data_IF_547385488615
#
_entry.id   IF_547385488615
#
_cell.length_a   1.000
_cell.length_b   1.000
_cell.length_c   1.000
_cell.angle_alpha   90.00
_cell.angle_beta   90.00
_cell.angle_gamma   90.00
#
_symmetry.space_group_name_H-M   'P 1'
#
loop_
_entity.id
_entity.type
_entity.pdbx_description
1 polymer ?
#
# COMPACT_ATOMS: atom_id res chain seq x y z
N UNK A 1 -3.48 27.85 4.79
CA UNK A 1 -2.45 26.68 5.11
C UNK A 1 -2.94 25.40 4.39
N UNK A 2 -1.87 25.09 3.44
CA UNK A 2 -2.16 23.71 2.39
C UNK A 2 -2.40 22.59 3.56
N UNK A 3 -3.44 21.87 3.46
CA UNK A 3 -3.10 20.85 3.92
C UNK A 3 -2.22 19.99 3.45
N UNK A 4 -1.20 19.22 3.01
CA UNK A 4 -0.13 18.48 2.63
C UNK A 4 -0.80 17.41 2.87
N UNK A 5 -1.33 16.38 1.92
CA UNK A 5 -1.62 14.83 2.11
C UNK A 5 -0.51 14.13 2.23
N UNK A 6 -0.92 13.05 3.42
CA UNK A 6 -0.50 11.73 3.60
C UNK A 6 -0.83 10.91 4.19
N UNK A 7 -2.22 10.59 3.16
CA UNK A 7 -3.20 9.24 3.70
C UNK A 7 -2.37 8.44 2.40
N UNK A 8 -1.68 7.46 3.06
CA UNK A 8 -1.52 5.92 2.22
C UNK A 8 -2.91 5.44 1.81
N UNK A 9 -3.66 6.48 1.23
CA UNK A 9 -4.97 5.75 0.18
C UNK A 9 -4.01 5.18 -1.07
N UNK A 10 -4.18 3.70 -1.66
CA UNK A 10 -4.18 3.53 -2.94
C UNK A 10 -4.80 4.01 -3.62
N UNK A 11 -4.15 5.44 -4.32
CA UNK A 11 -5.26 6.21 -5.08
C UNK A 11 -4.59 6.00 -6.83
N UNK A 12 -5.35 5.22 -7.57
CA UNK A 12 -5.11 4.95 -8.80
C UNK A 12 -4.70 5.89 -9.64
N UNK A 13 -3.25 6.05 -10.22
CA UNK A 13 -2.93 7.04 -11.65
C UNK A 13 -4.20 6.74 -12.42
N UNK A 14 -4.56 7.82 -12.61
CA UNK A 14 -5.25 7.59 -14.24
C UNK A 14 -4.17 7.69 -15.67
N UNK A 15 -3.97 6.85 -15.97
CA UNK A 15 -3.45 6.32 -17.07
C UNK A 15 -4.56 7.47 -18.26
N UNK A 16 -3.89 8.47 -18.30
CA UNK A 16 -4.67 9.41 -19.49
C UNK A 16 -3.98 8.89 -20.71
N UNK A 17 -4.90 7.83 -21.61
CA UNK A 17 -5.00 7.15 -23.02
C UNK A 17 -3.72 7.32 -23.47
N UNK A 18 -3.17 7.03 -23.97
CA UNK A 18 -2.10 7.02 -25.32
C UNK A 18 -2.67 6.39 -26.62
N UNK A 19 -3.63 7.57 -26.94
CA UNK A 19 -3.70 7.24 -28.32
C UNK A 19 -2.54 6.79 -29.16
N UNK A 20 -2.25 5.14 -29.98
CA UNK A 20 -1.36 5.38 -31.07
C UNK A 20 -1.40 5.97 -31.90
N UNK A 21 -0.60 7.26 -32.74
CA UNK A 21 -0.67 7.75 -33.48
C UNK A 21 0.04 6.45 -34.97
N UNK A 22 -0.74 6.16 -35.91
CA UNK A 22 -0.45 5.70 -36.90
C UNK A 22 0.52 6.09 -37.22
N UNK A 23 1.48 5.62 -37.40
CA UNK A 23 3.09 5.94 -38.81
C UNK A 23 2.68 4.74 -39.35
N UNK A 24 2.39 5.22 -40.82
CA UNK A 24 2.58 4.43 -41.73
C UNK A 24 3.80 4.34 -42.69
N UNK A 25 5.35 3.41 -42.43
CA UNK A 25 6.35 3.75 -43.52
C UNK A 25 7.03 2.59 -43.45
N UNK A 26 6.37 1.38 -44.84
CA UNK A 26 7.45 0.96 -45.52
C UNK A 26 8.52 -0.11 -45.21
N UNK A 27 7.88 -1.10 -46.03
CA UNK A 27 8.67 -2.29 -46.05
C UNK A 27 9.71 -2.24 -46.98
N UNK A 28 10.75 -3.23 -46.66
CA UNK A 28 11.62 -3.36 -46.75
C UNK A 28 12.33 -4.64 -46.82
N UNK A 29 12.11 -5.35 -48.31
CA UNK A 29 12.56 -7.27 -48.29
C UNK A 29 13.74 -6.92 -48.33
N UNK A 30 15.07 -7.69 -47.60
CA UNK A 30 15.68 -8.47 -48.24
C UNK A 30 16.23 -9.68 -47.48
N UNK A 31 16.12 -11.00 -48.54
CA UNK A 31 15.58 -12.32 -48.53
C UNK A 31 17.87 -12.82 -48.65
N UNK A 32 18.28 -13.96 -48.09
CA UNK A 32 18.76 -14.49 -47.93
C UNK A 32 19.59 -15.06 -46.91
N UNK A 33 19.91 -16.17 -46.61
CA UNK A 33 19.92 -17.64 -47.34
C UNK A 33 20.08 -19.02 -46.31
N UNK A 34 19.95 -19.99 -46.62
CA UNK A 34 19.90 -21.23 -45.87
C UNK A 34 21.19 -21.48 -45.56
N UNK A 35 21.63 -21.98 -44.57
CA UNK A 35 22.51 -22.84 -44.45
C UNK A 35 22.20 -24.06 -42.81
N UNK A 36 21.83 -25.42 -43.53
CA UNK A 36 21.41 -26.42 -42.57
C UNK A 36 22.02 -26.98 -42.38
N UNK A 37 22.68 -27.34 -41.07
CA UNK A 37 23.38 -28.44 -40.55
C UNK A 37 23.04 -29.06 -39.49
N UNK A 38 22.23 -30.51 -39.42
CA UNK A 38 21.52 -31.34 -38.84
C UNK A 38 23.07 -32.05 -38.09
N UNK A 39 22.83 -31.92 -36.84
CA UNK A 39 23.59 -33.36 -35.86
C UNK A 39 22.49 -33.38 -35.19
N UNK A 40 22.29 -35.08 -35.17
CA UNK A 40 21.37 -35.65 -33.88
C UNK A 40 22.03 -35.58 -32.54
N UNK A 41 20.98 -36.14 -31.33
CA UNK A 41 21.18 -36.56 -30.22
C UNK A 41 21.78 -36.13 -28.97
N UNK A 42 20.50 -36.42 -28.25
CA UNK A 42 20.88 -36.18 -26.72
C UNK A 42 19.64 -35.59 -26.19
N UNK A 43 18.55 -36.11 -25.83
CA UNK A 43 18.23 -35.82 -24.38
C UNK A 43 18.79 -35.28 -23.33
N UNK A 44 18.31 -34.01 -22.52
CA UNK A 44 18.86 -33.73 -21.12
C UNK A 44 17.83 -33.15 -21.06
N UNK A 45 17.29 -33.87 -20.05
CA UNK A 45 16.14 -33.32 -18.99
C UNK A 45 16.91 -31.71 -18.65
N UNK A 46 16.42 -30.68 -19.07
CA UNK A 46 16.96 -29.45 -18.31
C UNK A 46 16.16 -29.10 -16.95
N UNK A 47 17.21 -29.64 -16.24
CA UNK A 47 17.28 -29.24 -14.48
C UNK A 47 17.48 -27.70 -14.89
N UNK A 48 16.60 -26.63 -14.36
CA UNK A 48 16.60 -25.40 -14.27
C UNK A 48 17.56 -25.33 -13.17
N UNK A 49 19.42 -24.50 -13.79
CA UNK A 49 19.78 -24.03 -13.39
C UNK A 49 19.42 -22.77 -12.05
N UNK A 50 19.43 -23.42 -10.82
CA UNK A 50 19.65 -22.72 -9.51
C UNK A 50 21.02 -21.19 -9.70
N UNK A 51 20.68 -20.70 -10.65
CA UNK A 51 21.95 -19.77 -10.79
C UNK A 51 21.91 -18.61 -9.43
N UNK A 52 23.15 -19.72 -8.53
CA UNK A 52 23.81 -18.92 -7.05
C UNK A 52 24.14 -17.79 -7.65
N UNK A 53 23.60 -16.56 -7.33
CA UNK A 53 23.54 -15.17 -7.09
C UNK A 53 25.01 -15.47 -6.26
N UNK A 54 26.49 -14.59 -6.96
CA UNK A 54 27.13 -14.25 -6.05
C UNK A 54 26.90 -12.92 -5.63
N UNK A 55 27.46 -12.77 -4.15
CA UNK A 55 27.40 -11.69 -3.17
C UNK A 55 27.80 -10.49 -4.23
N UNK A 56 27.21 -9.46 -3.79
CA UNK A 56 27.88 -7.94 -4.51
C UNK A 56 29.27 -8.06 -3.63
N UNK A 57 30.45 -7.29 -4.60
CA UNK A 57 31.37 -6.59 -3.78
C UNK A 57 31.31 -5.85 -3.10
N UNK A 58 31.78 -5.60 -1.87
CA UNK A 58 32.30 -4.75 -0.50
C UNK A 58 31.87 -3.22 -1.69
N UNK A 59 31.41 -2.26 -0.80
CA UNK A 59 31.98 -1.04 -1.47
C UNK A 59 32.98 0.00 -1.45
N UNK A 60 33.86 0.17 -2.61
CA UNK A 60 35.06 0.75 -2.57
C UNK A 60 35.46 1.96 -2.80
N UNK A 61 35.66 2.91 -1.91
CA UNK A 61 35.80 4.38 -2.28
C UNK A 61 34.60 4.92 -2.51
N UNK A 62 34.08 6.74 -2.53
CA UNK A 62 32.88 6.91 -2.67
C UNK A 62 31.58 6.98 -3.43
N UNK A 63 31.05 6.41 -3.19
CA UNK A 63 29.76 5.96 -4.32
C UNK A 63 28.40 6.85 -3.50
N UNK A 64 27.54 7.34 -4.43
CA UNK A 64 26.48 8.23 -4.21
C UNK A 64 25.34 7.77 -4.53
N UNK A 65 24.43 7.15 -3.58
CA UNK A 65 23.00 6.22 -4.22
C UNK A 65 22.07 8.13 -4.15
N UNK A 66 20.76 7.82 -5.70
CA UNK A 66 19.48 8.20 -5.00
C UNK A 66 18.90 7.33 -4.55
N UNK A 67 17.95 7.96 -3.60
CA UNK A 67 16.69 7.56 -3.22
C UNK A 67 15.66 8.12 -2.96
N UNK A 68 14.36 7.81 -4.08
CA UNK A 68 13.08 8.40 -4.34
C UNK A 68 12.39 7.88 -3.74
N UNK A 69 11.55 8.54 -2.78
CA UNK A 69 10.39 8.53 -1.40
C UNK A 69 9.77 9.75 -1.45
N UNK A 70 8.49 9.76 -0.60
CA UNK A 70 7.14 10.54 -0.51
C UNK A 70 7.12 11.31 1.00
N UNK A 71 8.30 11.26 1.66
CA UNK A 71 8.54 11.45 2.96
C UNK A 71 8.63 13.16 3.24
N UNK A 72 8.12 14.03 2.20
CA UNK A 72 8.48 15.36 2.34
C UNK A 72 7.98 16.13 3.34
N UNK A 73 7.15 15.60 4.24
CA UNK A 73 6.66 16.18 5.38
C UNK A 73 7.30 16.74 6.33
N UNK A 74 7.10 17.61 7.41
CA UNK A 74 8.24 18.54 8.08
C UNK A 74 8.81 17.02 8.98
N UNK A 75 7.77 16.52 9.60
CA UNK A 75 7.91 15.25 10.81
C UNK A 75 8.68 13.87 9.60
N UNK A 76 8.24 13.69 8.99
CA UNK A 76 8.39 12.95 7.92
C UNK A 76 9.45 12.45 7.69
N UNK A 77 10.33 14.13 7.06
CA UNK A 77 11.45 14.19 6.38
C UNK A 77 12.68 14.76 7.08
N UNK A 78 12.31 14.71 8.63
CA UNK A 78 13.05 14.88 9.71
C UNK A 78 13.29 13.66 10.07
N UNK A 79 12.65 12.71 10.42
CA UNK A 79 13.19 11.45 10.68
C UNK A 79 13.73 10.14 9.26
N UNK A 80 13.62 10.45 8.10
CA UNK A 80 14.44 9.51 7.08
C UNK A 80 15.20 10.65 6.99
N UNK A 81 15.62 12.00 7.11
CA UNK A 81 16.58 12.55 7.40
C UNK A 81 17.91 12.27 8.49
N UNK A 82 17.43 12.22 9.24
CA UNK A 82 18.32 11.52 10.98
C UNK A 82 18.67 10.21 10.76
N UNK A 83 17.62 9.44 10.29
CA UNK A 83 18.15 7.71 9.52
C UNK A 83 19.32 7.97 8.52
N UNK A 84 19.14 8.74 7.60
CA UNK A 84 19.96 8.67 6.41
C UNK A 84 21.71 9.42 6.88
N UNK A 85 21.27 10.57 8.09
CA UNK A 85 22.64 11.03 8.16
C UNK A 85 22.93 9.69 9.25
N UNK A 86 22.66 9.04 10.20
CA UNK A 86 23.31 7.82 10.97
C UNK A 86 23.67 6.98 9.81
N UNK A 87 23.07 6.08 9.03
CA UNK A 87 23.59 5.50 7.64
C UNK A 87 24.85 6.24 7.17
N UNK A 88 25.03 6.95 6.64
CA UNK A 88 25.89 7.87 6.32
C UNK A 88 28.02 8.25 7.06
N UNK A 89 27.03 8.40 8.69
CA UNK A 89 27.89 8.34 9.54
C UNK A 89 28.68 7.06 9.82
N UNK A 90 27.84 6.32 9.66
CA UNK A 90 28.00 4.36 9.83
C UNK A 90 29.00 3.75 8.76
N UNK A 91 28.75 4.59 7.24
CA UNK A 91 28.74 3.93 6.20
C UNK A 91 29.87 5.22 5.37
N UNK A 92 30.43 6.12 6.05
CA UNK A 92 31.01 7.51 5.53
C UNK A 92 31.88 7.64 3.81
N UNK A 93 32.04 6.18 3.00
CA UNK A 93 31.90 5.92 1.88
C UNK A 93 30.76 6.54 0.92
N UNK A 94 29.79 6.07 1.39
CA UNK A 94 28.18 6.11 0.73
C UNK A 94 27.58 7.10 1.08
N UNK A 95 27.07 8.03 0.27
CA UNK A 95 26.15 9.41 -0.11
C UNK A 95 24.38 8.84 -0.35
N UNK A 96 23.73 9.22 0.30
CA UNK A 96 22.46 8.86 0.20
C UNK A 96 21.68 10.30 -0.52
N UNK A 97 21.53 10.65 -1.80
CA UNK A 97 20.97 11.89 -2.14
C UNK A 97 18.80 11.25 -2.27
N UNK A 98 18.59 12.23 -1.19
CA UNK A 98 16.79 12.05 -0.99
C UNK A 98 15.97 12.69 -1.80
N UNK A 99 15.49 11.97 -2.54
CA UNK A 99 14.25 13.30 -3.53
C UNK A 99 13.36 12.54 -3.32
N UNK A 100 12.40 13.81 -2.53
CA UNK A 100 10.78 13.63 -2.12
C UNK A 100 9.93 13.85 -3.34
N UNK A 101 9.15 13.21 -3.78
CA UNK A 101 7.65 13.68 -4.12
C UNK A 101 6.88 13.73 -2.94
N UNK A 102 5.51 14.53 -3.90
CA UNK A 102 4.29 15.66 -2.96
C UNK A 102 3.53 14.07 -2.55
N UNK A 103 3.24 13.10 -3.00
CA UNK A 103 2.66 11.66 -2.86
C UNK A 103 2.77 10.66 -3.46
N UNK A 104 2.59 9.37 -3.26
CA UNK A 104 2.62 8.09 -4.07
C UNK A 104 2.43 8.49 -5.50
N UNK A 105 1.11 8.92 -5.77
CA UNK A 105 0.69 9.33 -7.48
C UNK A 105 2.03 9.91 -8.25
N UNK A 106 2.43 10.77 -7.88
CA UNK A 106 3.33 11.92 -8.30
C UNK A 106 4.44 11.05 -8.31
N UNK A 107 5.23 10.17 -7.10
CA UNK A 107 6.14 9.46 -7.17
C UNK A 107 6.27 8.44 -8.57
N UNK A 108 5.21 7.36 -8.78
CA UNK A 108 4.83 6.51 -9.28
C UNK A 108 4.49 6.91 -10.39
N UNK A 109 3.74 8.15 -11.02
CA UNK A 109 4.04 8.46 -12.39
C UNK A 109 5.64 8.95 -12.63
N UNK A 110 6.62 9.68 -11.93
CA UNK A 110 7.80 10.31 -11.93
C UNK A 110 8.96 8.77 -12.16
N UNK A 111 8.71 7.79 -11.73
CA UNK A 111 9.61 6.43 -11.84
C UNK A 111 9.15 5.69 -12.80
N UNK A 112 7.24 5.77 -13.64
CA UNK A 112 7.54 5.26 -14.63
C UNK A 112 7.47 5.78 -15.78
N UNK A 113 7.60 7.26 -16.12
CA UNK A 113 8.43 7.49 -16.92
C UNK A 113 9.88 7.76 -16.69
N UNK A 114 10.38 7.79 -15.99
CA UNK A 114 12.30 7.48 -15.85
C UNK A 114 12.59 6.04 -16.38
N UNK A 115 12.06 4.93 -15.63
CA UNK A 115 12.08 3.62 -16.10
C UNK A 115 11.63 3.87 -17.78
N UNK A 116 10.90 4.46 -18.40
CA UNK A 116 10.72 4.34 -20.02
C UNK A 116 11.83 4.72 -20.47
N UNK A 117 12.11 6.01 -19.48
CA UNK A 117 13.13 6.83 -20.38
C UNK A 117 15.03 6.12 -20.21
N UNK A 118 14.73 5.34 -18.77
CA UNK A 118 16.24 4.99 -18.74
C UNK A 118 17.13 5.38 -17.84
N UNK A 119 16.63 6.26 -17.47
CA UNK A 119 17.07 7.10 -16.38
C UNK A 119 16.72 7.12 -14.80
N UNK A 120 16.31 5.93 -14.19
CA UNK A 120 15.76 5.77 -12.86
C UNK A 120 16.61 6.40 -12.00
N UNK A 121 16.48 6.04 -10.76
CA UNK A 121 17.30 6.54 -9.36
C UNK A 121 17.83 5.28 -9.59
N UNK A 122 18.63 4.97 -7.95
CA UNK A 122 19.76 3.69 -7.41
C UNK A 122 18.03 3.18 -7.05
N UNK A 123 17.36 3.67 -6.42
CA UNK A 123 16.47 3.34 -4.98
C UNK A 123 15.41 3.98 -5.24
N UNK A 124 13.87 3.23 -5.91
CA UNK A 124 12.63 3.91 -5.31
C UNK A 124 11.60 2.82 -4.75
N UNK A 125 10.82 3.20 -4.94
CA UNK A 125 9.23 2.46 -3.95
C UNK A 125 8.49 2.30 -4.88
N UNK A 126 7.97 0.96 -4.45
CA UNK A 126 6.77 0.70 -5.72
C UNK A 126 5.61 -0.27 -4.31
N UNK A 127 4.95 -0.54 -4.87
CA UNK A 127 3.36 -1.24 -4.62
C UNK A 127 3.90 -2.43 -5.50
N UNK A 128 3.23 -3.65 -5.43
CA UNK A 128 3.36 -5.16 -6.17
C UNK A 128 3.00 -5.13 -7.43
N UNK A 129 1.73 -4.41 -7.83
CA UNK A 129 1.71 -4.19 -9.24
C UNK A 129 3.08 -3.33 -9.94
N UNK A 130 2.93 -2.04 -9.84
CA UNK A 130 4.34 -1.52 -9.80
C UNK A 130 5.14 -3.05 -10.47
N UNK A 131 6.12 -3.01 -9.02
CA UNK A 131 7.49 -3.90 -9.23
C UNK A 131 7.01 -5.11 -9.89
N UNK A 132 6.26 -5.23 -9.66
CA UNK A 132 5.65 -6.62 -11.04
C UNK A 132 5.83 -6.21 -12.39
N UNK A 133 5.56 -4.93 -13.01
CA UNK A 133 5.39 -4.32 -14.09
C UNK A 133 6.93 -4.19 -14.85
N UNK A 134 7.89 -4.09 -13.56
CA UNK A 134 9.07 -3.20 -14.04
C UNK A 134 9.91 -4.57 -13.69
N UNK A 135 9.97 -5.45 -13.01
CA UNK A 135 10.60 -7.14 -12.79
C UNK A 135 10.12 -7.23 -14.17
N UNK A 136 9.29 -7.42 -14.95
CA UNK A 136 9.19 -8.28 -15.95
C UNK A 136 9.33 -7.11 -16.86
N UNK A 137 9.75 -5.96 -17.19
CA UNK A 137 10.22 -5.14 -17.93
C UNK A 137 12.07 -5.34 -17.86
N UNK A 138 12.71 -6.31 -16.51
CA UNK A 138 13.86 -5.99 -16.35
C UNK A 138 14.16 -4.70 -15.72
N UNK A 139 13.89 -4.11 -15.40
CA UNK A 139 14.01 -2.57 -14.80
C UNK A 139 14.67 -2.56 -13.22
N UNK A 140 14.13 -3.56 -12.45
CA UNK A 140 14.36 -3.43 -10.86
C UNK A 140 15.23 -5.22 -10.57
N UNK A 141 16.08 -5.28 -9.58
CA UNK A 141 16.88 -6.06 -9.08
C UNK A 141 16.10 -7.04 -8.23
N UNK A 142 16.35 -7.94 -8.59
CA UNK A 142 15.72 -9.27 -7.28
C UNK A 142 16.69 -9.26 -6.32
N UNK A 143 16.13 -9.09 -5.07
CA UNK A 143 16.80 -9.13 -3.51
C UNK A 143 17.87 -10.41 -3.74
N UNK A 144 17.62 -11.45 -4.11
CA UNK A 144 19.00 -12.83 -4.20
C UNK A 144 19.86 -12.06 -4.77
N UNK A 145 19.68 -11.27 -5.57
CA UNK A 145 21.16 -10.96 -6.69
C UNK A 145 21.51 -9.71 -6.03
N UNK A 146 21.15 -9.24 -5.28
CA UNK A 146 21.98 -8.09 -4.54
C UNK A 146 22.70 -8.70 -3.27
N UNK A 147 21.64 -10.07 -2.29
CA UNK A 147 21.85 -10.47 -1.09
C UNK A 147 23.30 -11.29 -1.28
N UNK A 148 23.01 -12.48 -2.47
CA UNK A 148 23.99 -13.38 -3.07
C UNK A 148 23.71 -14.37 -2.36
N UNK A 149 22.15 -14.59 -2.07
CA UNK A 149 21.26 -15.62 -1.49
C UNK A 149 19.84 -15.35 -1.70
N UNK A 150 19.35 -16.81 -2.17
CA UNK A 150 17.58 -17.00 -2.19
C UNK A 150 16.38 -16.05 -1.27
N UNK A 151 17.33 -16.25 0.20
CA UNK A 151 16.73 -15.19 1.15
C UNK A 151 17.41 -14.61 1.93
N UNK A 152 17.75 -13.39 2.19
CA UNK A 152 18.49 -13.17 3.21
C UNK A 152 18.06 -13.87 4.63
N UNK A 153 19.08 -13.67 6.15
CA UNK A 153 18.52 -14.22 7.16
C UNK A 153 17.32 -13.03 7.85
N UNK A 154 17.43 -11.72 7.75
CA UNK A 154 16.63 -10.44 8.12
C UNK A 154 15.21 -11.29 7.45
N UNK A 155 14.63 -11.72 6.38
CA UNK A 155 13.51 -11.93 5.29
C UNK A 155 12.68 -12.30 6.46
N UNK A 156 13.36 -13.54 7.28
CA UNK A 156 12.60 -15.17 7.92
C UNK A 156 12.27 -13.89 9.44
N UNK A 157 13.05 -12.41 9.81
CA UNK A 157 12.58 -12.17 11.06
C UNK A 157 10.94 -11.20 10.63
N UNK A 158 10.65 -11.11 9.43
CA UNK A 158 9.60 -10.22 8.98
C UNK A 158 8.18 -10.84 9.46
N UNK A 159 7.05 -9.97 10.10
CA UNK A 159 5.57 -10.49 9.59
C UNK A 159 5.64 -11.11 8.80
N UNK A 160 4.31 -12.55 8.89
CA UNK A 160 4.50 -13.36 7.93
C UNK A 160 3.62 -12.78 6.53
N UNK A 161 2.92 -11.52 6.53
CA UNK A 161 2.16 -10.59 5.84
C UNK A 161 3.02 -9.92 4.84
N UNK A 162 3.83 -9.48 5.94
CA UNK A 162 5.10 -8.50 5.23
C UNK A 162 5.92 -9.38 4.06
N UNK A 163 6.54 -10.49 4.44
CA UNK A 163 6.98 -11.60 3.32
C UNK A 163 6.21 -12.12 2.58
N UNK A 164 5.08 -12.23 2.54
CA UNK A 164 4.19 -12.26 1.31
C UNK A 164 4.19 -10.99 0.43
N UNK A 165 4.24 -9.87 0.95
CA UNK A 165 3.83 -9.13 0.44
C UNK A 165 5.55 -8.32 -0.54
N UNK A 166 6.77 -9.01 -0.09
CA UNK A 166 7.95 -8.66 -0.96
C UNK A 166 8.10 -9.46 -2.27
N UNK A 167 7.19 -10.46 -2.16
CA UNK A 167 7.73 -11.64 -3.54
C UNK A 167 6.72 -10.94 -4.46
N UNK A 168 6.51 -11.22 -5.61
CA UNK A 168 6.32 -11.41 -7.12
C UNK A 168 5.71 -12.53 -7.19
N UNK A 169 5.22 -12.91 -8.60
CA UNK A 169 4.02 -13.68 -9.36
C UNK A 169 5.31 -14.71 -9.74
N UNK A 170 6.79 -14.81 -9.38
CA UNK A 170 7.29 -15.24 -9.75
C UNK A 170 7.76 -16.61 -8.61
N UNK A 171 7.53 -15.92 -7.38
CA UNK A 171 7.61 -16.57 -6.12
C UNK A 171 9.05 -15.74 -5.36
N UNK A 172 9.96 -14.92 -6.12
CA UNK A 172 10.99 -14.34 -5.60
C UNK A 172 11.01 -13.48 -4.81
N UNK A 173 11.92 -12.98 -3.79
CA UNK A 173 11.81 -11.29 -3.37
C UNK A 173 12.33 -10.27 -4.60
N UNK A 174 11.98 -9.67 -4.72
CA UNK A 174 11.79 -8.41 -5.19
C UNK A 174 11.90 -7.19 -4.68
N UNK A 175 11.32 -7.23 -3.41
CA UNK A 175 10.94 -6.19 -2.86
C UNK A 175 12.00 -6.28 -1.29
N UNK A 176 12.07 -4.85 -0.56
CA UNK A 176 12.62 -4.88 0.45
C UNK A 176 11.64 -3.67 1.61
N UNK A 177 11.25 -4.34 2.61
CA UNK A 177 10.41 -3.32 3.58
C UNK A 177 10.96 -1.95 3.91
N UNK A 178 10.30 -1.17 4.06
CA UNK A 178 10.89 0.20 5.16
C UNK A 178 9.78 0.43 6.32
N UNK A 179 8.43 0.16 6.08
CA UNK A 179 7.29 0.51 6.73
C UNK A 179 6.09 -0.07 6.19
N UNK A 180 4.80 -0.38 7.24
CA UNK A 180 3.47 -1.04 6.59
C UNK A 180 2.61 -0.16 7.58
N UNK A 181 1.46 -0.32 6.92
CA UNK A 181 0.27 0.32 7.56
C UNK A 181 -0.83 -0.95 7.45
N UNK A 182 -1.89 -0.79 8.75
CA UNK A 182 -2.94 -1.04 8.57
C UNK A 182 -4.13 -0.78 8.81
N UNK A 183 -5.19 -0.54 8.55
CA UNK A 183 -6.61 0.48 8.42
C UNK A 183 -6.73 0.38 10.10
N UNK A 184 -7.19 1.57 10.85
CA UNK A 184 -7.55 1.75 11.99
C UNK A 184 -8.98 2.73 12.02
N UNK A 185 -9.80 2.54 13.01
CA UNK A 185 -10.56 3.22 13.19
C UNK A 185 -9.92 4.60 14.05
N UNK A 186 -10.27 5.71 13.68
CA UNK A 186 -10.46 7.15 14.68
C UNK A 186 -11.51 7.28 15.20
N UNK A 187 -11.39 7.81 16.54
CA UNK A 187 -12.84 7.28 17.32
C UNK A 187 -12.89 8.78 18.27
N UNK A 188 -13.72 9.23 18.22
CA UNK A 188 -14.51 10.03 19.28
C UNK A 188 -15.28 9.42 20.72
N UNK A 189 -14.34 8.93 21.34
CA UNK A 189 -14.67 8.50 22.48
C UNK A 189 -15.59 9.23 23.33
N UNK A 190 -15.62 11.05 23.42
CA UNK A 190 -16.44 11.54 24.10
C UNK A 190 -17.60 11.15 23.63
N UNK A 191 -17.93 10.92 22.49
CA UNK A 191 -19.32 11.64 22.16
C UNK A 191 -19.85 10.29 21.99
N UNK A 192 -18.99 8.91 21.76
CA UNK A 192 -19.32 7.24 21.75
C UNK A 192 -19.57 7.08 23.32
N UNK A 193 -18.64 7.25 24.30
CA UNK A 193 -19.12 7.37 25.52
C UNK A 193 -20.62 8.05 26.36
N UNK A 194 -21.11 9.35 25.63
CA UNK A 194 -22.40 9.65 25.10
C UNK A 194 -23.17 9.24 25.03
N UNK A 195 -23.02 8.21 24.03
CA UNK A 195 -24.26 7.31 23.59
C UNK A 195 -24.20 5.89 24.19
N UNK A 196 -23.53 5.53 25.51
CA UNK A 196 -23.27 4.38 26.18
C UNK A 196 -22.54 3.55 25.73
N UNK A 197 -21.70 3.97 24.41
CA UNK A 197 -20.49 2.74 24.08
C UNK A 197 -19.26 2.97 24.78
N UNK A 198 -18.46 1.88 25.29
CA UNK A 198 -17.41 2.25 26.60
C UNK A 198 -16.49 1.63 25.61
N UNK A 199 -16.45 0.98 24.63
CA UNK A 199 -15.41 0.49 23.99
C UNK A 199 -15.29 0.47 22.42
N UNK A 200 -14.01 0.50 21.68
CA UNK A 200 -13.60 0.05 20.38
C UNK A 200 -14.94 -1.02 20.11
N UNK A 201 -15.88 -1.25 18.87
CA UNK A 201 -16.52 -2.39 18.20
C UNK A 201 -15.01 -3.18 17.84
N UNK A 202 -15.65 -4.64 17.98
CA UNK A 202 -14.76 -5.32 17.81
C UNK A 202 -15.82 -6.77 16.75
N UNK A 203 -16.61 -6.42 16.55
CA UNK A 203 -17.48 -6.83 15.00
C UNK A 203 -18.42 -5.69 14.20
N UNK A 204 -18.30 -6.11 13.29
CA UNK A 204 -19.28 -5.12 11.93
C UNK A 204 -21.17 -4.82 12.73
N UNK A 205 -21.22 -5.62 13.41
CA UNK A 205 -22.44 -5.49 13.66
C UNK A 205 -22.06 -4.80 15.12
N UNK A 206 -21.70 -4.53 15.87
CA UNK A 206 -21.13 -3.81 16.67
C UNK A 206 -21.18 -2.27 16.42
N UNK A 207 -19.80 -2.02 15.64
CA UNK A 207 -19.39 -1.21 14.51
C UNK A 207 -20.56 -0.47 13.98
N UNK A 208 -21.65 -1.10 13.58
CA UNK A 208 -22.86 -0.67 12.57
C UNK A 208 -24.12 -0.39 13.93
N UNK A 209 -24.55 -0.64 14.85
CA UNK A 209 -25.25 -0.84 16.30
C UNK A 209 -24.33 0.55 17.16
N UNK A 210 -22.86 0.89 17.00
CA UNK A 210 -22.40 1.78 17.80
C UNK A 210 -22.25 3.26 17.16
N UNK A 211 -22.82 3.06 15.56
CA UNK A 211 -23.01 4.34 14.36
C UNK A 211 -24.07 4.71 14.49
N UNK A 212 -25.03 4.00 14.62
CA UNK A 212 -26.33 3.99 14.53
C UNK A 212 -26.81 4.45 16.13
N UNK A 213 -26.45 4.17 17.43
CA UNK A 213 -27.03 4.59 18.47
C UNK A 213 -26.40 6.46 18.98
N UNK A 214 -24.92 6.76 18.43
CA UNK A 214 -24.46 7.73 18.16
C UNK A 214 -24.70 8.79 17.48
N UNK A 215 -25.55 8.45 15.82
CA UNK A 215 -25.90 9.29 14.98
C UNK A 215 -27.47 9.28 15.47
N UNK A 216 -28.14 8.57 16.22
CA UNK A 216 -29.50 8.96 16.61
C UNK A 216 -29.59 9.96 17.75
N UNK A 217 -28.51 9.76 18.28
CA UNK A 217 -28.39 10.99 19.77
C UNK A 217 -28.34 12.35 19.11
N UNK A 218 -26.90 12.44 18.44
CA UNK A 218 -26.52 13.83 17.77
C UNK A 218 -27.36 14.69 16.58
N UNK A 219 -28.00 13.93 15.77
CA UNK A 219 -28.86 13.98 14.62
C UNK A 219 -30.19 14.98 14.98
N UNK A 220 -30.77 15.01 16.55
CA UNK A 220 -31.15 15.66 16.73
C UNK A 220 -30.35 17.03 16.95
N UNK A 221 -29.61 17.66 17.43
CA UNK A 221 -28.68 18.78 17.34
C UNK A 221 -28.14 18.89 15.66
N UNK A 222 -27.92 18.44 15.56
CA UNK A 222 -27.09 18.29 14.13
C UNK A 222 -27.74 17.31 12.78
N UNK A 223 -28.42 18.19 12.07
CA UNK A 223 -29.28 17.45 11.33
C UNK A 223 -28.02 16.69 9.82
N UNK A 224 -26.86 16.99 9.65
CA UNK A 224 -26.00 17.18 8.89
C UNK A 224 -24.88 15.62 9.34
N UNK A 225 -24.62 15.05 10.82
CA UNK A 225 -24.01 14.12 11.39
C UNK A 225 -24.94 12.78 10.67
N UNK A 226 -23.24 12.42 11.00
CA UNK A 226 -23.13 10.68 10.44
C UNK A 226 -22.29 10.33 11.35
N UNK A 227 -22.50 8.74 11.81
CA UNK A 227 -21.41 8.02 12.36
C UNK A 227 -20.29 7.97 11.47
N UNK A 228 -19.59 7.80 10.41
CA UNK A 228 -18.81 8.01 9.69
C UNK A 228 -19.05 8.89 8.75
N UNK A 229 -18.28 9.47 7.73
CA UNK A 229 -18.14 9.99 6.26
C UNK A 229 -17.23 9.40 5.40
N UNK A 230 -17.78 8.88 4.36
CA UNK A 230 -16.44 8.26 3.49
C UNK A 230 -16.68 9.04 2.02
N UNK A 231 -15.23 8.87 1.32
CA UNK A 231 -15.24 9.66 0.13
C UNK A 231 -15.31 7.97 -0.85
N UNK A 232 -16.36 8.01 -1.56
CA UNK A 232 -17.07 6.60 -2.02
C UNK A 232 -15.69 6.16 -3.00
N UNK A 233 -14.67 6.22 -3.79
CA UNK A 233 -13.61 6.42 -4.36
C UNK A 233 -12.06 6.32 -3.68
N UNK A 234 -12.51 6.18 -2.54
CA UNK A 234 -10.75 6.15 -1.57
C UNK A 234 -11.90 5.47 -0.50
N UNK A 235 -11.71 6.34 0.85
CA UNK A 235 -12.36 5.70 2.32
C UNK A 235 -13.83 4.61 1.96
N UNK A 236 -14.43 5.36 1.28
CA UNK A 236 -15.61 3.88 0.72
C UNK A 236 -15.34 2.74 0.47
N UNK A 237 -14.34 2.93 -0.63
CA UNK A 237 -13.80 1.60 -1.60
C UNK A 237 -13.04 0.70 -0.45
N UNK A 238 -12.04 1.26 0.34
CA UNK A 238 -11.44 0.70 1.13
C UNK A 238 -12.28 -0.12 2.64
N UNK A 239 -13.13 0.90 2.88
CA UNK A 239 -14.15 0.11 3.63
C UNK A 239 -14.74 -1.07 2.89
N UNK A 240 -15.46 -1.07 1.80
CA UNK A 240 -15.12 -2.50 0.87
C UNK A 240 -14.70 -3.41 1.41
N UNK A 241 -13.94 -3.21 0.70
CA UNK A 241 -12.32 -4.75 0.84
C UNK A 241 -12.64 -5.09 2.71
N UNK A 242 -12.11 -3.73 3.37
CA UNK A 242 -12.26 -4.49 4.77
C UNK A 242 -13.32 -5.55 5.51
N UNK A 243 -14.67 -4.68 4.86
CA UNK A 243 -15.46 -5.60 5.28
C UNK A 243 -15.76 -6.95 4.33
N UNK A 244 -15.40 -7.27 3.61
CA UNK A 244 -15.35 -8.37 2.45
C UNK A 244 -14.31 -9.17 2.93
N UNK A 245 -12.81 -8.95 3.12
CA UNK A 245 -12.21 -9.48 3.99
C UNK A 245 -12.22 -9.54 5.08
N UNK A 246 -13.12 -9.33 6.29
CA UNK A 246 -13.80 -10.03 7.40
C UNK A 246 -14.70 -10.91 7.16
N UNK A 247 -15.61 -10.86 5.58
CA UNK A 247 -16.34 -12.01 5.45
C UNK A 247 -15.78 -13.23 4.75
N UNK A 248 -14.10 -13.32 4.71
CA UNK A 248 -13.25 -14.35 4.53
C UNK A 248 -12.95 -14.38 2.79
N UNK A 249 -13.85 -12.98 2.46
CA UNK A 249 -13.62 -12.86 1.09
C UNK A 249 -11.82 -12.10 0.43
N UNK A 250 -11.34 -12.83 -0.52
CA UNK A 250 -10.25 -11.95 -1.02
C UNK A 250 -10.96 -11.58 -2.85
N UNK A 251 -10.95 -10.34 -2.89
CA UNK A 251 -11.55 -9.70 -3.75
C UNK A 251 -10.70 -10.50 -5.21
N UNK A 252 -9.79 -10.63 -5.06
CA UNK A 252 -8.69 -11.73 -6.31
C UNK A 252 -7.95 -12.21 -5.63
N UNK A 253 -8.35 -13.69 -6.62
CA UNK A 253 -7.28 -14.85 -6.67
C UNK A 253 -6.37 -14.56 -7.16
N UNK A 254 -5.05 -15.69 -6.03
CA UNK A 254 -3.54 -15.33 -6.55
C UNK A 254 -3.16 -15.07 -7.57
N UNK A 255 -4.19 -15.53 -8.83
CA UNK A 255 -3.32 -15.22 -9.95
C UNK A 255 -3.88 -13.86 -10.86
N UNK A 256 -4.83 -13.22 -9.70
CA UNK A 256 -5.10 -11.74 -10.17
C UNK A 256 -6.64 -12.16 -10.82
N UNK A 257 -6.81 -13.04 -10.92
CA UNK A 257 -8.08 -13.39 -11.30
C UNK A 257 -9.73 -12.58 -10.23
N UNK A 258 -10.56 -11.35 -11.17
CA UNK A 258 -11.13 -10.49 -9.89
C UNK A 258 -12.57 -11.56 -9.67
N UNK A 259 -12.69 -11.57 -7.91
CA UNK A 259 -13.58 -12.39 -7.34
C UNK A 259 -14.95 -11.47 -7.03
N UNK A 260 -14.83 -10.19 -7.39
CA UNK A 260 -15.83 -9.02 -7.11
C UNK A 260 -17.44 -9.31 -6.80
N UNK A 261 -17.88 -10.66 -7.50
CA UNK A 261 -19.40 -10.32 -7.46
C UNK A 261 -19.49 -11.89 -6.76
N UNK A 262 -18.80 -12.44 -5.98
CA UNK A 262 -19.42 -13.18 -4.70
C UNK A 262 -20.32 -12.75 -3.91
N UNK A 263 -20.66 -13.82 -2.67
CA UNK A 263 -21.75 -13.40 -1.75
C UNK A 263 -21.55 -12.73 -1.09
N UNK A 264 -20.39 -13.05 -0.48
CA UNK A 264 -19.89 -12.24 0.81
C UNK A 264 -19.36 -10.68 -0.03
N UNK A 265 -18.66 -10.47 -1.16
CA UNK A 265 -18.17 -8.94 -1.82
C UNK A 265 -19.81 -8.72 -1.65
N UNK A 266 -20.94 -9.34 -2.54
CA UNK A 266 -22.20 -8.39 -2.47
C UNK A 266 -22.73 -8.10 -1.30
N UNK A 267 -22.78 -8.64 -0.36
CA UNK A 267 -23.06 -8.98 1.30
C UNK A 267 -22.31 -7.01 1.95
N UNK A 268 -21.44 -7.38 1.66
CA UNK A 268 -20.06 -6.19 1.93
C UNK A 268 -20.93 -4.56 1.62
N UNK A 269 -20.76 -4.72 -0.05
CA UNK A 269 -21.73 -3.40 -0.51
C UNK A 269 -22.64 -3.17 -0.05
N UNK A 270 -23.65 -4.23 0.35
CA UNK A 270 -24.63 -4.16 0.83
C UNK A 270 -24.87 -3.47 1.67
N UNK A 271 -23.99 -3.75 2.94
CA UNK A 271 -23.73 -3.60 4.06
C UNK A 271 -23.74 -1.49 4.48
N UNK A 272 -22.49 -0.97 3.42
CA UNK A 272 -22.45 0.11 2.97
C UNK A 272 -23.62 0.60 2.67
N UNK A 273 -24.14 0.16 1.71
CA UNK A 273 -25.70 0.53 0.94
C UNK A 273 -26.74 0.79 2.68
N UNK A 274 -26.86 -0.37 3.10
CA UNK A 274 -27.69 -0.30 4.81
C UNK A 274 -27.07 1.02 5.40
N UNK A 275 -26.28 1.57 5.68
CA UNK A 275 -25.29 1.99 6.74
C UNK A 275 -25.63 3.63 6.23
N UNK A 276 -25.66 3.58 4.97
CA UNK A 276 -25.73 4.71 4.14
C UNK A 276 -27.13 4.99 4.37
N UNK A 277 -28.11 4.17 4.15
CA UNK A 277 -29.67 4.18 4.15
C UNK A 277 -30.33 4.44 5.47
N UNK A 278 -30.00 4.59 6.11
CA UNK A 278 -30.07 4.71 7.71
C UNK A 278 -29.12 5.77 8.83
N UNK A 279 -28.60 5.93 7.78
CA UNK A 279 -27.82 7.89 7.94
C UNK A 279 -26.83 7.30 9.14
N UNK A 280 -26.38 6.45 9.12
CA UNK A 280 -25.14 6.04 9.96
C UNK A 280 -23.63 6.39 9.22
N UNK A 281 -24.11 6.35 7.73
CA UNK A 281 -22.91 6.53 6.96
C UNK A 281 -23.08 7.46 5.49
N UNK A 282 -22.30 8.58 6.05
CA UNK A 282 -22.33 9.70 4.66
C UNK A 282 -21.67 9.34 3.75
N UNK A 283 -21.78 10.06 2.76
CA UNK A 283 -20.87 10.47 1.60
C UNK A 283 -20.56 11.71 0.83
N UNK A 284 -19.33 11.90 1.21
CA UNK A 284 -18.63 13.53 0.90
C UNK A 284 -17.69 13.13 0.06
N UNK A 285 -16.79 14.45 -0.07
CA UNK A 285 -15.05 14.55 -0.91
C UNK A 285 -15.64 14.77 -2.47
N UNK A 286 -14.49 14.65 -3.11
CA UNK A 286 -14.39 15.02 -4.51
C UNK A 286 -12.90 14.02 -4.41
N UNK A 287 -13.03 14.35 -5.90
CA UNK A 287 -11.16 14.33 -6.32
C UNK A 287 -10.35 15.32 -5.68
N UNK A 288 -10.46 16.61 -5.02
CA UNK A 288 -9.87 17.41 -4.05
C UNK A 288 -10.22 17.92 -3.29
N UNK A 289 -10.94 16.81 -2.56
CA UNK A 289 -11.38 16.58 -1.12
C UNK A 289 -11.19 15.59 -0.78
N UNK A 290 -10.44 14.58 -0.48
CA UNK A 290 -9.95 13.12 -0.23
C UNK A 290 -10.49 12.78 1.13
N UNK A 291 -10.60 13.38 2.30
CA UNK A 291 -10.71 12.72 3.15
C UNK A 291 -11.60 13.64 4.14
N UNK A 292 -12.99 13.58 3.49
CA UNK A 292 -13.73 14.06 4.19
C UNK A 292 -14.63 13.40 5.88
N UNK A 293 -13.87 12.56 6.14
CA UNK A 293 -14.18 11.74 7.07
C UNK A 293 -13.25 12.67 8.42
N UNK A 294 -11.91 12.71 7.96
CA UNK A 294 -10.79 13.12 8.91
C UNK A 294 -11.71 14.44 8.76
N UNK A 295 -12.06 15.13 8.20
CA UNK A 295 -12.58 16.56 8.35
C UNK A 295 -14.41 16.59 8.90
N UNK A 296 -14.61 15.80 9.26
CA UNK A 296 -16.01 15.15 9.72
C UNK A 296 -15.64 15.12 11.17
N UNK A 297 -14.48 13.89 11.57
CA UNK A 297 -14.37 13.73 12.72
C UNK A 297 -13.73 14.92 13.72
N UNK A 298 -13.04 16.01 13.13
CA UNK A 298 -12.12 17.28 13.53
C UNK A 298 -13.16 18.15 13.08
N UNK A 299 -14.38 18.37 12.93
CA UNK A 299 -15.41 18.57 13.19
C UNK A 299 -16.48 18.72 13.89
N UNK A 300 -16.07 16.89 14.38
CA UNK A 300 -17.23 16.46 15.32
C UNK A 300 -18.71 15.97 14.94
N UNK A 301 -18.74 16.32 13.37
CA UNK A 301 -20.02 15.66 12.52
C UNK A 301 -19.67 13.99 12.52
N UNK A 302 -19.18 13.45 12.73
CA UNK A 302 -18.59 12.06 12.56
C UNK A 302 -17.99 11.37 13.94
N UNK A 303 -18.19 10.74 14.21
CA UNK A 303 -17.48 10.31 15.74
C UNK A 303 -16.15 9.00 15.14
N UNK A 304 -16.18 8.41 14.19
CA UNK A 304 -15.31 7.04 13.36
C UNK A 304 -14.69 7.95 12.25
N UNK A 305 -13.73 7.79 11.57
CA UNK A 305 -12.97 8.09 10.59
C UNK A 305 -11.97 6.25 10.34
N UNK A 306 -12.41 6.57 9.27
CA UNK A 306 -11.36 5.08 8.11
C UNK A 306 -10.23 5.74 8.16
N UNK A 307 -8.91 5.41 9.01
CA UNK A 307 -7.91 6.04 9.02
C UNK A 307 -6.58 4.96 8.49
N UNK A 308 -5.55 5.08 7.92
CA UNK A 308 -4.20 3.80 8.51
C UNK A 308 -3.64 4.27 9.37
N UNK A 309 -2.63 3.29 10.67
CA UNK A 309 -1.58 3.63 11.41
C UNK A 309 -0.51 4.42 10.92
N UNK A 310 -0.09 4.37 9.39
CA UNK A 310 0.46 5.82 9.23
C UNK A 310 -0.13 6.99 8.68
N UNK A 311 -1.57 7.58 9.13
CA UNK A 311 -2.34 8.97 9.26
C UNK A 311 -2.57 9.30 10.35
N UNK A 312 -2.99 8.48 11.62
CA UNK A 312 -2.50 8.49 12.81
C UNK A 312 -2.63 10.03 13.39
N UNK A 313 -1.51 10.60 12.66
CA UNK A 313 -0.79 12.23 13.06
C UNK A 313 -1.81 13.21 12.80
N UNK A 314 -2.76 12.87 11.79
CA UNK A 314 -3.96 13.93 10.77
C UNK A 314 -4.81 14.00 11.66
N UNK A 315 -5.54 12.81 12.17
CA UNK A 315 -6.78 12.36 13.13
C UNK A 315 -6.51 13.49 14.29
N UNK A 316 -7.79 14.14 14.39
CA UNK A 316 -8.11 15.17 15.43
C UNK A 316 -9.77 14.72 16.04
N UNK A 317 -10.24 15.23 17.01
CA UNK A 317 -11.20 15.60 17.43
C UNK A 317 -11.42 17.09 17.89
N UNK A 318 -13.11 17.29 18.25
CA UNK A 318 -12.94 18.57 18.90
C UNK A 318 -12.56 19.06 19.59
N UNK A 319 -11.83 20.40 20.53
CA UNK A 319 -11.35 20.65 21.28
C UNK A 319 -11.90 20.33 22.79
N UNK A 320 -11.38 19.28 23.42
CA UNK A 320 -12.14 18.73 24.63
C UNK A 320 -12.53 17.31 24.63
N UNK A 321 -12.53 17.26 23.21
CA UNK A 321 -12.85 15.61 23.52
C UNK A 321 -11.91 14.36 23.06
N UNK A 322 -11.54 13.41 23.46
CA UNK A 322 -10.84 12.41 23.49
C UNK A 322 -10.94 11.42 21.73
N UNK A 323 -9.91 11.69 21.43
CA UNK A 323 -9.30 10.88 20.47
C UNK A 323 -8.96 9.23 20.71
N UNK A 324 -9.54 8.39 20.58
CA UNK A 324 -9.05 6.88 19.83
C UNK A 324 -8.78 6.15 19.44
N UNK A 325 -7.58 5.27 18.96
CA UNK A 325 -7.76 4.45 17.65
C UNK A 325 -7.64 2.96 17.94
N UNK A 326 -7.89 2.24 16.96
CA UNK A 326 -8.64 0.60 17.57
C UNK A 326 -8.42 -0.06 15.96
N UNK A 327 -8.18 -1.18 16.03
CA UNK A 327 -8.19 -2.31 14.64
C UNK A 327 -10.01 -2.13 14.83
N UNK A 328 -9.95 -2.29 13.02
CA UNK A 328 -11.17 -2.73 12.63
C UNK A 328 -11.66 -4.01 13.01
N UNK A 329 -13.01 -4.47 13.10
CA UNK A 329 -13.59 -5.73 13.03
C UNK A 329 -12.73 -6.98 12.06
N UNK A 330 -11.94 -7.60 12.38
CA UNK A 330 -11.37 -8.44 11.48
C UNK A 330 -10.04 -8.29 11.12
N UNK A 331 -9.72 -9.11 9.70
CA UNK A 331 -8.22 -9.22 9.09
C UNK A 331 -8.42 -7.64 8.55
N UNK A 332 -7.19 -7.22 8.16
CA UNK A 332 -7.09 -5.79 7.39
C UNK A 332 -6.23 -6.12 6.48
N UNK A 333 -6.65 -4.90 5.16
CA UNK A 333 -5.66 -5.09 4.19
C UNK A 333 -4.50 -4.55 4.87
N UNK A 334 -3.07 -4.64 4.34
CA UNK A 334 -1.79 -3.71 4.41
C UNK A 334 -1.38 -2.73 3.40
N UNK A 335 -0.78 -2.06 4.51
CA UNK A 335 -0.71 -0.80 2.82
C UNK A 335 1.14 -0.12 3.36
N UNK A 336 1.84 0.76 2.26
CA UNK A 336 3.07 0.95 2.76
C UNK A 336 3.99 0.59 1.64
N UNK A 337 4.62 1.42 0.59
CA UNK A 337 5.17 0.65 -0.80
C UNK A 337 6.62 0.36 0.11
N UNK A 338 6.80 -0.62 -0.91
CA UNK A 338 8.40 -1.09 -0.63
C UNK A 338 9.76 -0.68 -1.17
N UNK A 339 10.76 -0.99 -1.21
CA UNK A 339 12.25 -0.12 -1.65
C UNK A 339 12.39 -1.26 -2.92
N UNK A 340 13.09 -1.00 -3.32
CA UNK A 340 13.44 -1.88 -5.20
C UNK A 340 14.95 -0.91 -5.61
N UNK A 341 15.61 -1.15 -6.15
CA UNK A 341 16.37 -1.57 -6.71
C UNK A 341 16.55 -1.56 -8.10
N UNK A 342 16.76 -0.36 -8.89
CA UNK A 342 16.87 -0.19 -10.29
C UNK A 342 18.12 -0.76 -11.10
N UNK A 343 17.82 -1.53 -12.22
CA UNK A 343 18.74 -2.39 -12.82
C UNK A 343 20.23 -1.00 -13.47
N UNK A 344 19.53 -0.09 -13.66
CA UNK A 344 20.65 0.89 -14.16
C UNK A 344 21.71 1.08 -13.10
N UNK A 345 21.61 0.66 -11.96
CA UNK A 345 22.78 1.31 -11.09
C UNK A 345 23.69 0.48 -11.31
N UNK A 346 24.80 1.16 -10.98
CA UNK A 346 26.23 0.10 -11.41
C UNK A 346 26.56 -0.67 -10.08
N UNK A 347 27.21 -1.55 -10.21
CA UNK A 347 27.45 -2.38 -9.18
C UNK A 347 28.04 -2.44 -8.04
N UNK A 348 28.55 -0.66 -7.80
CA UNK A 348 29.20 -0.10 -6.30
C UNK A 348 27.69 0.64 -5.92
N UNK A 349 26.97 0.74 -6.85
CA UNK A 349 25.55 1.74 -6.54
C UNK A 349 24.87 0.39 -5.41
N UNK A 350 24.46 -0.74 -6.71
CA UNK A 350 23.79 -1.52 -5.85
C UNK A 350 24.30 -2.15 -4.61
N UNK A 351 25.69 -2.42 -4.21
CA UNK A 351 26.12 -2.73 -2.92
C UNK A 351 25.60 -1.60 -1.89
N UNK A 352 25.78 -0.64 -2.27
CA UNK A 352 25.51 0.52 -1.38
C UNK A 352 24.03 0.77 -0.96
N UNK A 353 23.37 0.61 -2.00
CA UNK A 353 21.60 0.33 -1.57
C UNK A 353 21.47 -0.93 -1.24
N UNK A 354 21.98 -2.30 -0.88
CA UNK A 354 21.64 -2.93 -0.10
C UNK A 354 22.21 -2.78 0.62
N UNK A 355 23.34 -2.11 1.62
CA UNK A 355 23.67 -2.09 2.60
C UNK A 355 22.81 -0.65 3.56
N UNK A 356 22.09 -0.15 2.53
CA UNK A 356 20.85 0.98 2.91
C UNK A 356 19.65 0.07 3.18
N UNK A 357 19.41 -0.48 2.56
CA UNK A 357 18.04 -1.21 2.65
C UNK A 357 18.48 -2.20 4.55
N UNK A 358 19.03 -2.78 4.53
CA UNK A 358 19.11 -3.99 5.45
C UNK A 358 19.75 -2.76 6.58
N UNK A 359 20.00 -2.01 6.45
CA UNK A 359 20.30 -0.60 7.85
C UNK A 359 19.11 0.02 7.89
N UNK A 360 17.75 0.02 6.97
CA UNK A 360 16.49 0.47 6.99
C UNK A 360 15.89 -0.85 7.72
N UNK A 361 15.97 -1.65 7.57
CA UNK A 361 15.49 -3.05 8.22
C UNK A 361 15.65 -3.17 9.11
N UNK A 362 17.15 -2.90 9.90
CA UNK A 362 17.47 -3.00 11.33
C UNK A 362 16.57 -2.74 11.94
N UNK A 363 16.33 -3.56 13.60
CA UNK A 363 15.41 -2.86 14.80
C UNK A 363 15.57 -1.82 14.89
N UNK A 364 16.05 -1.39 15.65
CA UNK A 364 16.35 0.05 16.37
C UNK A 364 16.59 1.24 15.38
N UNK A 365 16.50 1.35 13.80
CA UNK A 365 15.85 2.23 13.12
C UNK A 365 14.58 2.05 12.38
N UNK A 366 14.07 0.77 12.37
CA UNK A 366 12.15 0.48 12.33
C UNK A 366 11.90 0.96 13.51
N UNK A 367 12.14 0.56 14.58
CA UNK A 367 11.55 1.29 15.55
C UNK A 367 11.73 3.10 15.68
N UNK A 368 13.11 3.69 15.50
CA UNK A 368 12.97 4.79 15.28
C UNK A 368 11.99 5.62 13.94
N UNK A 369 12.01 4.72 13.03
CA UNK A 369 10.92 5.31 11.74
C UNK A 369 9.99 5.14 12.09
N UNK A 370 9.46 3.43 13.08
CA UNK A 370 8.05 3.62 13.26
C UNK A 370 7.55 4.74 14.43
N UNK A 371 8.69 5.24 15.45
CA UNK A 371 7.89 6.75 16.08
C UNK A 371 7.71 7.66 15.74
N UNK A 372 8.67 7.96 14.55
CA UNK A 372 8.39 9.26 13.65
C UNK A 372 7.56 9.08 12.63
N UNK A 373 6.96 8.62 12.35
CA UNK A 373 6.07 8.52 10.72
C UNK A 373 4.50 7.41 11.24
N UNK A 374 4.33 6.93 12.03
CA UNK A 374 3.68 5.93 12.52
C UNK A 374 3.25 4.76 11.84
N UNK A 375 3.95 4.23 10.94
CA UNK A 375 3.98 2.98 10.21
C UNK A 375 4.19 2.14 10.86
N UNK A 376 4.27 0.26 11.05
CA UNK A 376 4.40 -0.62 12.15
C UNK A 376 6.01 -0.53 11.75
N UNK A 377 6.43 -1.06 12.78
CA UNK A 377 8.11 -1.58 12.13
C UNK A 377 7.51 -3.02 11.67
N UNK A 378 8.63 -3.65 10.58
CA UNK A 378 8.31 -4.79 10.48
C UNK A 378 8.70 -6.14 10.97
N UNK A 379 9.42 -5.98 12.03
CA UNK A 379 9.60 -7.09 12.78
C UNK A 379 9.01 -6.84 15.06
N UNK A 380 8.65 -8.11 14.93
CA UNK A 380 8.62 -8.47 16.50
C UNK A 380 10.03 -7.77 17.28
N UNK A 381 11.04 -7.61 16.75
CA UNK A 381 12.19 -7.11 17.80
C UNK A 381 12.27 -5.80 17.45
N UNK A 382 11.95 -5.09 16.45
CA UNK A 382 11.81 -3.85 16.19
C UNK A 382 10.69 -2.84 16.91
N UNK A 383 9.64 -3.82 17.52
CA UNK A 383 8.50 -3.57 18.59
C UNK A 383 9.07 -3.30 19.72
N UNK A 384 9.83 -4.16 19.98
CA UNK A 384 10.53 -4.54 21.37
C UNK A 384 11.61 -3.19 21.19
N UNK A 385 12.26 -2.44 20.33
CA UNK A 385 13.00 -1.70 20.46
C UNK A 385 12.27 -0.17 20.60
N UNK A 386 11.05 -0.22 20.56
CA UNK A 386 10.48 1.05 20.39
C UNK A 386 9.95 1.69 22.26
N UNK A 387 10.38 2.58 22.22
CA UNK A 387 10.29 3.31 23.30
C UNK A 387 9.42 3.06 24.16
N UNK A 388 9.15 2.89 25.35
CA UNK A 388 8.24 2.56 26.66
C UNK A 388 7.04 3.58 26.58
N UNK A 389 7.30 5.35 26.53
CA UNK A 389 6.54 6.61 26.47
C UNK A 389 5.60 6.42 25.24
N UNK A 390 6.08 6.27 24.13
CA UNK A 390 5.97 5.97 23.10
C UNK A 390 4.36 5.01 22.83
N UNK A 391 4.57 3.83 23.48
CA UNK A 391 4.03 2.56 23.20
C UNK A 391 3.12 3.05 24.32
N UNK A 392 3.06 3.65 25.47
CA UNK A 392 1.71 4.10 26.61
C UNK A 392 1.22 5.36 26.05
N UNK A 393 1.50 6.25 24.67
CA UNK A 393 0.76 7.40 24.28
C UNK A 393 0.17 6.42 23.55
N UNK A 394 0.78 5.52 22.42
CA UNK A 394 -0.02 4.83 21.39
C UNK A 394 -0.20 3.60 21.57
N UNK A 395 -1.40 2.96 22.89
CA UNK A 395 -1.40 1.41 23.03
C UNK A 395 -2.02 0.89 21.96
N UNK A 396 -3.10 1.20 20.62
CA UNK A 396 -3.12 1.08 19.43
C UNK A 396 -1.99 -0.01 18.72
N UNK A 397 -0.98 0.43 18.75
CA UNK A 397 0.58 -0.30 17.90
C UNK A 397 0.23 -1.34 18.85
N UNK A 398 0.76 -2.13 19.88
CA UNK A 398 1.14 -3.18 20.23
C UNK A 398 -0.93 -4.32 20.00
N UNK A 399 -1.45 -3.50 20.24
CA UNK A 399 -3.11 -4.29 20.08
C UNK A 399 -3.30 -4.16 18.53
N UNK A 400 -2.92 -3.88 17.67
CA UNK A 400 -3.08 -4.24 16.40
C UNK A 400 -2.05 -4.71 15.49
N UNK A 401 -0.58 -4.34 15.51
CA UNK A 401 0.70 -4.49 15.17
C UNK A 401 0.94 -6.56 14.61
N UNK A 402 0.24 -6.92 15.08
CA UNK A 402 -0.33 -8.83 14.77
C UNK A 402 -1.38 -8.85 13.50
N UNK A 403 -1.64 -7.90 13.20
CA UNK A 403 -3.01 -8.32 11.87
C UNK A 403 -1.41 -8.03 10.61
N UNK A 404 -0.34 -7.47 10.66
CA UNK A 404 0.39 -8.12 9.75
C UNK A 404 0.83 -8.98 9.24
N UNK A 405 0.21 -10.27 10.12
CA UNK A 405 0.79 -11.52 9.86
C UNK A 405 -0.37 -12.13 9.04
N UNK A 406 -1.35 -11.55 9.52
CA UNK A 406 -2.83 -12.58 8.65
C UNK A 406 -3.17 -11.29 7.19
N UNK A 407 -2.75 -9.88 7.30
CA UNK A 407 -3.13 -8.88 6.49
C UNK A 407 -2.99 -9.71 4.78
N UNK A 408 -4.24 -8.64 4.12
CA UNK A 408 -4.41 -9.21 2.68
C UNK A 408 -3.50 -9.01 1.90
N UNK A 409 -2.78 -8.81 1.03
CA UNK A 409 -1.62 -8.43 -0.03
C UNK A 409 -2.70 -8.42 -1.33
N UNK A 410 -2.54 -7.44 -2.35
CA UNK A 410 -2.95 -7.52 -3.56
C UNK A 410 -1.74 -9.02 -4.51
N UNK A 411 -2.87 -9.47 -5.21
CA UNK A 411 -1.59 -10.34 -6.09
C UNK A 411 -1.12 -9.24 -6.90
N UNK A 412 0.59 -9.76 -7.00
CA UNK A 412 1.29 -8.66 -7.81
C UNK A 412 1.13 -8.73 -9.35
N UNK A 413 -0.13 -8.60 -9.99
CA UNK A 413 0.01 -8.14 -11.30
C UNK A 413 -0.60 -6.96 -11.69
N UNK A 414 0.07 -6.52 -12.70
CA UNK A 414 -0.01 -4.92 -13.23
C UNK A 414 -1.37 -4.62 -13.36
N UNK A 415 -2.84 -5.58 -13.95
CA UNK A 415 -3.76 -4.90 -13.99
C UNK A 415 -4.36 -4.92 -12.92
N UNK A 416 -4.05 -4.89 -11.56
CA UNK A 416 -4.37 -5.54 -10.13
C UNK A 416 -5.04 -3.88 -9.73
N UNK A 417 -4.23 -3.01 -10.43
CA UNK A 417 -4.22 -1.16 -9.95
C UNK A 417 -5.43 -0.59 -10.53
N UNK A 418 -5.64 -0.85 -11.99
CA UNK A 418 -6.52 -0.61 -13.31
C UNK A 418 -8.10 -1.37 -12.87
N UNK A 419 -8.24 -2.76 -11.93
CA UNK A 419 -9.31 -2.90 -11.47
C UNK A 419 -10.01 -2.48 -10.10
N UNK A 420 -8.99 -2.09 -9.01
CA UNK A 420 -9.06 -1.27 -8.07
C UNK A 420 -10.01 -0.17 -8.47
N UNK A 421 -9.89 0.54 -9.81
CA UNK A 421 -10.58 1.77 -10.42
C UNK A 421 -12.15 1.48 -10.80
N UNK A 422 -11.96 0.69 -10.78
CA UNK A 422 -13.42 -0.61 -11.13
C UNK A 422 -14.10 -0.68 -9.99
N UNK A 423 -13.54 -1.32 -8.93
CA UNK A 423 -13.97 -1.49 -7.64
C UNK A 423 -14.62 0.07 -7.62
N UNK A 424 -13.66 1.34 -7.44
CA UNK A 424 -14.03 2.62 -6.49
C UNK A 424 -15.15 2.94 -7.34
N UNK A 425 -15.55 3.10 -8.63
CA UNK A 425 -16.38 3.19 -9.79
C UNK A 425 -17.80 2.72 -9.05
N UNK A 426 -17.82 1.28 -8.54
CA UNK A 426 -18.80 0.47 -8.37
C UNK A 426 -19.27 0.53 -6.39
N UNK A 427 -18.11 0.90 -5.92
CA UNK A 427 -18.60 1.51 -4.90
C UNK A 427 -19.66 2.98 -4.47
N UNK A 428 -18.83 3.55 -5.42
CA UNK A 428 -19.80 4.99 -5.79
C UNK A 428 -20.98 4.58 -6.07
N UNK A 429 -21.06 4.24 -7.68
CA UNK A 429 -22.12 3.71 -8.34
C UNK A 429 -23.56 3.10 -7.24
N UNK A 430 -23.17 2.05 -6.14
CA UNK A 430 -23.88 1.56 -5.20
C UNK A 430 -24.13 2.55 -3.94
N UNK A 431 -23.67 3.20 -3.38
CA UNK A 431 -24.15 4.04 -2.96
C UNK A 431 -24.58 5.77 -3.18
N UNK A 432 -24.65 5.35 -4.70
CA UNK A 432 -25.29 6.78 -5.71
C UNK A 432 -27.16 5.96 -5.39
N UNK A 433 -26.71 4.66 -5.68
CA UNK A 433 -28.36 4.26 -5.70
C UNK A 433 -28.40 2.39 -6.78
N UNK A 434 -27.22 2.10 -7.34
CA UNK A 434 -27.14 1.17 -8.29
C UNK A 434 -27.13 0.22 -7.32
N UNK A 435 -27.87 -1.27 -7.39
CA UNK A 435 -27.85 -2.19 -7.00
C UNK A 435 -26.14 -2.46 -7.04
N UNK A 436 -25.59 -3.58 -5.32
CA UNK A 436 -24.62 -3.58 -5.03
C UNK A 436 -24.04 -4.84 -5.98
N UNK A 437 -25.10 -6.01 -6.60
CA UNK A 437 -24.61 -7.23 -7.47
C UNK A 437 -24.25 -6.48 -8.45
N UNK A 438 -25.16 -5.65 -9.35
CA UNK A 438 -24.91 -4.98 -10.71
C UNK A 438 -23.64 -4.13 -10.81
N UNK A 439 -23.19 -2.96 -9.55
CA UNK A 439 -22.28 -2.60 -9.79
C UNK A 439 -21.13 -3.49 -9.50
N UNK A 440 -21.11 -4.05 -9.14
CA UNK A 440 -19.71 -5.53 -8.79
C UNK A 440 -19.82 -5.98 -9.60
N UNK A 441 -20.89 -6.39 -11.08
CA UNK A 441 -21.06 -6.97 -12.17
C UNK A 441 -20.33 -5.96 -12.93
N UNK A 442 -20.17 -4.93 -13.31
CA UNK A 442 -19.54 -4.39 -13.91
C UNK A 442 -18.37 -3.78 -13.98
N UNK A 443 -17.68 -3.88 -12.54
CA UNK A 443 -16.65 -4.06 -12.02
C UNK A 443 -15.72 -5.43 -12.46
N UNK A 444 -16.58 -6.88 -12.24
CA UNK A 444 -15.87 -7.67 -12.63
C UNK A 444 -15.57 -8.24 -14.12
N UNK A 445 -16.58 -7.18 -14.89
CA UNK A 445 -16.21 -7.77 -16.19
C UNK A 445 -15.02 -6.62 -16.98
N UNK A 446 -15.11 -6.06 -16.18
CA UNK A 446 -14.06 -4.75 -16.77
C UNK A 446 -12.66 -5.58 -16.12
N UNK A 447 -12.37 -5.48 -15.29
CA UNK A 447 -11.68 -6.66 -14.89
C UNK A 447 -10.98 -7.89 -15.37
N UNK A 448 -11.99 -8.45 -15.66
CA UNK A 448 -12.14 -9.57 -16.25
C UNK A 448 -11.36 -9.22 -17.92
N UNK A 449 -11.82 -8.39 -17.99
CA UNK A 449 -11.20 -8.39 -20.21
C UNK A 449 -10.14 -7.29 -19.38
N UNK A 450 -9.76 -6.86 -18.70
CA UNK A 450 -8.20 -5.78 -18.62
C UNK A 450 -7.22 -7.04 -18.34
N UNK A 451 -7.51 -7.95 -17.32
CA UNK A 451 -6.39 -9.54 -17.14
C UNK A 451 -6.18 -10.17 -18.39
N UNK A 452 -7.61 -10.16 -19.22
CA UNK A 452 -7.38 -11.12 -20.83
C UNK A 452 -6.31 -10.55 -21.38
N UNK A 453 -6.27 -9.06 -21.45
CA UNK A 453 -6.06 -8.15 -22.61
C UNK A 453 -4.27 -8.02 -21.84
N UNK A 454 -3.54 -8.52 -20.70
CA UNK A 454 -2.27 -8.20 -20.13
C UNK A 454 -1.81 -9.71 -19.61
N UNK A 455 -2.42 -10.35 -19.76
CA UNK A 455 -2.10 -12.31 -19.75
C UNK A 455 -1.91 -12.50 -21.19
#
# INVERSE_FOLDING_TARGET
MQKENSHIMRNPAKLSGFRPRRVAGVALIAALGLAASACAGGGSTGTAASSSASPLPSVTGPVTITFQEVYGTKTQLATITKVVDAFEAKYPDIKVNLEASSNYTALFEKEDAEVAAGNTPTIGMAYESYAQTWATAQKIVPIQDLAGTDAPAEYSTFYTGVQKDLKLSDGDIWMWPLGKSLQLQALNQTQLAAAGVTSAPTTWTEWASDLAAVTAKQKAGDSKYAGITVYPQGSGETLFEELAASYGEQLFAADGTPQFTSADATKALQFLQTEKSNGSLAVGGSTTDLYPGEDALTGGTAVDDLTSSAGVYYEAVPKGDKLEFAGLPGDSTMAGANLVVYTSATTQQRAAAWQLLQYLASPSVQATWSEGIGYYPVTSQALAEMSASYLSENPWVEQTINGLNTAFVDPPYGWVTECETYLETAVSSALSGSSASSALQTAQSACAAKKSAES
#
